data_IF_257478826806
#
_entry.id   IF_257478826806
#
_cell.length_a   1.000
_cell.length_b   1.000
_cell.length_c   1.000
_cell.angle_alpha   90.00
_cell.angle_beta   90.00
_cell.angle_gamma   90.00
#
_symmetry.space_group_name_H-M   'P 1'
#
loop_
_entity.id
_entity.type
_entity.pdbx_description
1 polymer ?
#
# COMPACT_ATOMS: atom_id res chain seq x y z
N UNK A 1 -23.52 9.18 3.26
CA UNK A 1 -22.89 7.76 3.88
C UNK A 1 -21.20 8.18 3.51
N UNK A 2 -20.41 8.17 4.69
CA UNK A 2 -19.69 9.37 4.63
C UNK A 2 -17.83 7.95 4.66
N UNK A 3 -17.35 7.82 3.54
CA UNK A 3 -16.64 6.92 2.52
C UNK A 3 -15.53 7.09 3.62
N UNK A 4 -14.86 8.15 4.04
CA UNK A 4 -13.64 8.23 5.38
C UNK A 4 -13.74 7.51 6.58
N UNK A 5 -15.58 6.92 6.79
CA UNK A 5 -15.30 6.66 8.35
C UNK A 5 -15.49 5.08 8.33
N UNK A 6 -15.68 4.27 7.05
CA UNK A 6 -15.04 2.94 6.91
C UNK A 6 -13.75 2.43 6.92
N UNK A 7 -13.36 3.35 6.33
CA UNK A 7 -12.04 3.17 6.24
C UNK A 7 -10.82 3.59 7.81
N UNK A 8 -11.11 4.20 8.60
CA UNK A 8 -10.98 3.90 9.65
C UNK A 8 -11.27 2.83 10.41
N UNK A 9 -12.59 2.77 10.06
CA UNK A 9 -12.86 1.39 11.44
C UNK A 9 -12.24 0.02 10.85
N UNK A 10 -12.15 -0.16 9.53
CA UNK A 10 -11.26 -1.21 8.61
C UNK A 10 -9.95 -1.43 9.50
N UNK A 11 -9.24 0.12 9.46
CA UNK A 11 -7.84 0.14 10.29
C UNK A 11 -7.93 -0.42 11.37
N UNK A 12 -8.63 -0.10 12.30
CA UNK A 12 -8.59 -0.57 13.76
C UNK A 12 -8.54 -2.01 13.87
N UNK A 13 -9.27 -2.65 13.25
CA UNK A 13 -9.77 -4.10 13.04
C UNK A 13 -8.59 -5.36 12.91
N UNK A 14 -7.75 -4.39 11.55
CA UNK A 14 -6.89 -5.07 10.85
C UNK A 14 -5.55 -5.06 11.52
N UNK A 15 -4.56 -6.74 11.34
CA UNK A 15 -3.60 -7.71 11.57
C UNK A 15 -2.64 -6.19 12.09
N UNK A 16 -1.96 -7.00 13.30
CA UNK A 16 -0.18 -5.91 12.70
C UNK A 16 0.26 -6.15 11.78
N UNK A 17 1.06 -5.25 11.60
CA UNK A 17 2.38 -5.57 10.49
C UNK A 17 2.71 -6.52 10.54
N UNK A 18 3.32 -7.07 11.60
CA UNK A 18 4.45 -8.36 11.90
C UNK A 18 3.56 -9.38 11.56
N UNK A 19 1.98 -9.28 11.75
CA UNK A 19 1.00 -10.52 11.66
C UNK A 19 1.08 -10.52 10.20
N UNK A 20 0.64 -9.63 9.66
CA UNK A 20 0.04 -9.43 8.41
C UNK A 20 1.83 -10.35 7.23
N UNK A 21 2.40 -9.49 7.67
CA UNK A 21 4.05 -9.80 7.16
C UNK A 21 4.14 -11.59 6.80
N UNK A 22 3.84 -12.08 8.42
CA UNK A 22 4.39 -13.32 8.68
C UNK A 22 3.16 -14.42 7.99
N UNK A 23 1.93 -13.98 7.67
CA UNK A 23 0.80 -14.92 6.86
C UNK A 23 1.08 -14.52 5.45
N UNK A 24 1.47 -12.99 5.17
CA UNK A 24 2.05 -13.15 3.67
C UNK A 24 2.93 -14.05 3.56
N UNK A 25 3.89 -14.59 4.44
CA UNK A 25 5.27 -14.93 3.59
C UNK A 25 5.09 -16.47 4.03
N UNK A 26 4.12 -16.95 4.51
CA UNK A 26 3.33 -18.78 4.80
C UNK A 26 2.76 -18.82 3.41
N UNK A 27 1.87 -18.06 2.84
CA UNK A 27 1.16 -18.17 1.75
C UNK A 27 1.51 -18.07 0.55
N UNK A 28 2.91 -16.89 0.14
CA UNK A 28 3.58 -16.98 -1.22
C UNK A 28 4.71 -18.49 -1.10
N UNK A 29 5.33 -18.75 0.27
CA UNK A 29 6.10 -19.99 0.25
C UNK A 29 4.75 -21.41 -0.33
N UNK A 30 3.66 -21.48 -0.56
CA UNK A 30 3.17 -22.54 -1.02
C UNK A 30 3.18 -22.00 -2.72
N UNK A 31 3.17 -21.20 -2.94
CA UNK A 31 2.57 -21.04 -4.22
C UNK A 31 3.81 -20.25 -5.40
N UNK A 32 5.00 -19.73 -4.65
CA UNK A 32 6.52 -19.52 -5.43
C UNK A 32 7.46 -19.56 -5.06
N UNK A 33 8.19 -20.79 -5.13
CA UNK A 33 9.67 -20.86 -4.58
C UNK A 33 10.52 -20.05 -5.47
N UNK A 34 10.36 -19.46 -6.96
CA UNK A 34 11.13 -18.92 -7.79
C UNK A 34 10.79 -18.02 -8.63
N UNK A 35 9.50 -17.51 -8.37
CA UNK A 35 9.18 -16.08 -9.16
C UNK A 35 8.93 -14.78 -8.21
N UNK A 36 9.99 -13.81 -8.99
CA UNK A 36 9.76 -12.64 -7.85
C UNK A 36 7.97 -12.00 -8.00
N UNK A 37 8.04 -11.13 -7.13
CA UNK A 37 6.97 -10.22 -7.06
C UNK A 37 6.82 -9.05 -7.53
N UNK A 38 6.35 -8.93 -8.30
CA UNK A 38 6.45 -8.05 -9.66
C UNK A 38 5.49 -7.04 -9.42
N UNK A 39 6.03 -5.77 -9.52
CA UNK A 39 5.13 -4.36 -8.98
C UNK A 39 5.63 -3.12 -9.78
N UNK A 40 5.08 -2.30 -10.24
CA UNK A 40 5.31 -1.10 -10.31
C UNK A 40 4.75 0.06 -9.71
N UNK A 41 5.60 1.41 -9.83
CA UNK A 41 5.12 2.49 -9.17
C UNK A 41 5.43 3.49 -9.98
N UNK A 42 4.35 4.53 -9.90
CA UNK A 42 4.28 5.80 -10.95
C UNK A 42 4.91 6.79 -10.39
N UNK A 43 6.02 7.81 -10.97
CA UNK A 43 6.39 9.23 -10.38
C UNK A 43 5.41 10.09 -10.99
N UNK A 44 4.13 10.60 -10.81
CA UNK A 44 3.54 11.64 -11.09
C UNK A 44 3.55 12.90 -10.85
N UNK A 45 4.27 13.76 -11.50
CA UNK A 45 4.93 14.57 -11.02
C UNK A 45 4.09 16.27 -12.06
N UNK A 46 3.97 17.27 -11.08
CA UNK A 46 3.37 18.44 -11.78
C UNK A 46 4.05 19.60 -11.54
N UNK A 47 4.43 20.92 -12.21
CA UNK A 47 3.97 22.28 -11.77
C UNK A 47 3.23 23.13 -11.49
N UNK A 48 2.77 23.20 -10.36
CA UNK A 48 1.45 23.71 -10.03
C UNK A 48 1.89 25.24 -9.39
N UNK A 49 1.49 26.50 -9.79
CA UNK A 49 1.94 27.52 -9.02
C UNK A 49 3.18 27.92 -8.93
N UNK A 50 3.90 27.75 -9.45
CA UNK A 50 5.51 27.48 -9.93
C UNK A 50 6.27 26.37 -8.73
N UNK A 51 5.83 25.41 -8.32
CA UNK A 51 6.21 25.09 -7.41
C UNK A 51 6.06 23.58 -8.03
N UNK A 52 7.17 22.77 -8.07
CA UNK A 52 7.20 21.11 -8.48
C UNK A 52 6.51 20.08 -7.34
N UNK A 53 5.39 19.23 -7.62
CA UNK A 53 5.10 18.81 -6.58
C UNK A 53 4.61 17.38 -7.21
N UNK A 54 4.41 16.22 -6.50
CA UNK A 54 4.27 15.18 -6.43
C UNK A 54 3.09 14.31 -5.77
N UNK A 55 2.18 13.24 -6.75
CA UNK A 55 1.13 12.61 -6.39
C UNK A 55 1.67 11.36 -5.28
N UNK A 56 1.08 11.75 -4.09
CA UNK A 56 1.05 11.09 -3.14
C UNK A 56 -0.07 10.01 -2.48
N UNK A 57 -0.21 9.13 -2.02
CA UNK A 57 -1.44 7.99 -1.90
C UNK A 57 -1.18 7.98 -0.34
N UNK A 58 -2.12 8.06 0.53
CA UNK A 58 -2.11 7.18 1.89
C UNK A 58 -2.27 5.52 2.03
N UNK A 59 -1.82 4.98 2.55
CA UNK A 59 -1.84 3.52 1.99
C UNK A 59 -3.08 2.84 3.29
N UNK A 60 -4.05 2.43 2.53
CA UNK A 60 -4.75 1.91 3.65
C UNK A 60 -4.48 0.44 4.22
N UNK A 61 -3.72 0.12 3.55
CA UNK A 61 -3.70 -1.41 3.93
C UNK A 61 -2.10 -1.68 4.65
N UNK A 62 -1.93 -2.84 4.40
CA UNK A 62 -0.30 -3.61 5.08
C UNK A 62 0.13 -4.16 4.03
N UNK A 63 1.44 -4.11 3.95
CA UNK A 63 2.35 -3.71 4.87
C UNK A 63 2.37 -2.01 5.13
N UNK A 64 2.97 -1.29 6.03
CA UNK A 64 3.17 0.15 5.92
C UNK A 64 1.78 0.64 6.13
N UNK A 65 0.73 0.13 6.44
CA UNK A 65 -0.17 1.27 6.34
C UNK A 65 -0.20 2.66 6.96
N UNK A 66 -0.97 3.66 6.21
CA UNK A 66 -1.41 4.81 6.99
C UNK A 66 0.02 5.65 6.47
N UNK A 67 0.91 5.18 5.81
CA UNK A 67 1.98 5.76 5.19
C UNK A 67 1.92 6.33 3.93
N UNK A 68 2.51 7.40 3.68
CA UNK A 68 2.42 8.04 2.33
C UNK A 68 3.06 7.22 1.51
N UNK A 69 3.11 6.83 0.38
CA UNK A 69 4.06 6.15 -0.77
C UNK A 69 3.09 6.65 -2.24
N UNK A 70 4.50 6.50 -3.38
CA UNK A 70 3.73 6.46 -4.47
C UNK A 70 2.43 5.56 -4.89
N UNK A 71 1.91 5.90 -5.56
CA UNK A 71 0.33 5.18 -6.26
C UNK A 71 1.37 4.00 -7.19
N UNK A 72 0.92 2.74 -7.17
CA UNK A 72 1.61 1.63 -7.41
C UNK A 72 0.78 0.52 -7.11
N UNK A 73 1.19 -0.51 -7.38
CA UNK A 73 0.81 -2.24 -6.91
C UNK A 73 1.37 -3.04 -7.68
N UNK A 74 0.79 -4.45 -7.92
CA UNK A 74 1.46 -5.51 -8.76
C UNK A 74 1.11 -5.59 -9.69
N UNK A 75 1.90 -6.22 -11.00
CA UNK A 75 1.59 -6.51 -12.50
C UNK A 75 0.85 -8.69 -12.10
#
# INVERSE_FOLDING_TARGET
>A
MDLFSNDKEAQLRAPSQSKYCDDYQKELRKTFWNSPIVSVDLGIFTLHKGKLKVLLVERTEHPWRAMWSLPGGFV
#
